data_IF_042980818741
#
_entry.id   IF_042980818741
#
_cell.length_a   1.000
_cell.length_b   1.000
_cell.length_c   1.000
_cell.angle_alpha   90.00
_cell.angle_beta   90.00
_cell.angle_gamma   90.00
#
_symmetry.space_group_name_H-M   'P 1'
#
loop_
_entity.id
_entity.type
_entity.pdbx_description
1 polymer ?
#
# COMPACT_ATOMS: atom_id res chain seq x y z
N UNK A 1 -42.48 34.99 37.67
CA UNK A 1 -43.16 34.36 37.57
C UNK A 1 -43.35 33.93 36.06
N UNK A 2 -43.07 32.84 35.10
CA UNK A 2 -43.15 32.82 34.07
C UNK A 2 -44.30 32.28 33.80
N UNK A 3 -45.51 32.25 32.93
CA UNK A 3 -46.56 31.73 32.74
C UNK A 3 -46.15 30.49 31.88
N UNK A 4 -46.57 29.42 32.38
CA UNK A 4 -46.54 27.74 31.60
C UNK A 4 -47.51 27.75 30.67
N UNK A 5 -47.19 28.24 29.64
CA UNK A 5 -47.97 27.83 28.16
C UNK A 5 -48.14 26.33 28.51
N UNK A 6 -49.43 25.70 28.37
CA UNK A 6 -49.78 24.63 27.47
C UNK A 6 -50.26 24.60 26.10
N UNK A 7 -49.63 23.88 25.82
CA UNK A 7 -49.54 23.99 24.23
C UNK A 7 -50.69 22.81 23.64
N UNK A 8 -51.10 23.41 22.03
CA UNK A 8 -52.41 23.05 21.76
C UNK A 8 -52.39 22.04 20.91
N UNK A 9 -53.37 20.74 21.54
CA UNK A 9 -53.05 19.53 20.69
C UNK A 9 -52.99 19.31 18.92
N UNK A 10 -53.43 20.42 18.24
CA UNK A 10 -53.36 20.66 16.91
C UNK A 10 -51.52 21.03 16.86
N UNK A 11 -50.94 21.48 17.57
CA UNK A 11 -49.46 21.67 17.38
C UNK A 11 -48.55 20.55 17.89
N UNK A 12 -48.98 19.96 18.94
CA UNK A 12 -48.54 18.90 19.29
C UNK A 12 -48.86 17.81 17.86
N UNK A 13 -49.96 17.56 17.15
CA UNK A 13 -49.87 16.95 15.88
C UNK A 13 -49.32 16.97 15.11
N UNK A 14 -49.00 18.64 14.58
CA UNK A 14 -48.17 19.23 13.21
C UNK A 14 -46.34 18.85 13.84
N UNK A 15 -46.23 19.19 15.33
CA UNK A 15 -44.90 18.74 15.13
C UNK A 15 -44.37 17.03 15.07
N UNK A 16 -45.35 16.48 15.54
CA UNK A 16 -45.19 14.58 15.06
C UNK A 16 -45.27 14.36 13.77
N UNK A 17 -45.99 14.97 12.81
CA UNK A 17 -45.83 15.35 11.57
C UNK A 17 -44.89 15.56 10.85
N UNK A 18 -44.34 16.70 11.46
CA UNK A 18 -42.55 17.02 11.01
C UNK A 18 -41.74 16.49 11.48
N UNK A 19 -41.52 15.65 12.34
CA UNK A 19 -40.64 14.55 13.13
C UNK A 19 -40.47 13.63 12.79
N UNK A 20 -41.83 12.61 11.92
CA UNK A 20 -41.84 12.17 11.69
C UNK A 20 -41.62 11.79 9.94
N UNK A 21 -41.51 12.84 9.31
CA UNK A 21 -41.10 13.19 8.03
C UNK A 21 -39.81 13.43 7.74
N UNK A 22 -39.26 14.11 9.18
CA UNK A 22 -37.76 14.19 8.73
C UNK A 22 -37.42 12.95 9.07
N UNK A 23 -37.53 11.96 10.23
CA UNK A 23 -37.50 10.44 10.35
C UNK A 23 -37.47 9.82 9.10
N UNK A 24 -38.31 10.01 8.34
CA UNK A 24 -38.49 9.12 7.01
C UNK A 24 -37.48 9.84 6.13
N UNK A 25 -37.11 11.37 5.82
CA UNK A 25 -36.14 11.66 4.93
C UNK A 25 -34.72 11.00 5.72
N UNK A 26 -34.73 10.93 6.90
CA UNK A 26 -33.60 11.03 7.64
C UNK A 26 -32.91 9.31 6.96
N UNK A 27 -33.63 8.43 6.98
CA UNK A 27 -33.53 7.05 7.12
C UNK A 27 -33.78 6.60 5.38
N UNK A 28 -34.34 7.71 4.78
CA UNK A 28 -34.69 7.26 3.41
C UNK A 28 -33.55 7.55 2.71
N UNK A 29 -33.27 8.40 3.10
CA UNK A 29 -31.64 9.32 1.90
C UNK A 29 -30.81 9.32 2.44
N UNK A 30 -29.95 9.91 3.97
CA UNK A 30 -29.48 9.93 4.19
C UNK A 30 -28.24 8.56 4.77
N UNK A 31 -29.17 7.92 5.02
CA UNK A 31 -28.65 6.10 5.24
C UNK A 31 -27.93 5.64 4.03
N UNK A 32 -28.67 5.52 3.01
CA UNK A 32 -28.19 5.08 1.60
C UNK A 32 -27.15 5.44 1.34
N UNK A 33 -26.97 7.23 1.51
CA UNK A 33 -26.05 8.22 0.76
C UNK A 33 -24.59 8.29 1.57
N UNK A 34 -24.78 7.62 3.01
CA UNK A 34 -23.62 7.36 3.62
C UNK A 34 -23.18 6.15 3.25
N UNK A 35 -23.81 5.27 3.21
CA UNK A 35 -23.43 3.80 2.61
C UNK A 35 -22.67 4.19 1.08
N UNK A 36 -22.95 4.49 0.20
CA UNK A 36 -22.53 5.35 -0.94
C UNK A 36 -21.32 5.89 -1.05
N UNK A 37 -21.32 6.35 -0.18
CA UNK A 37 -20.16 7.54 0.22
C UNK A 37 -18.97 6.50 0.77
N UNK A 38 -19.14 5.96 1.43
CA UNK A 38 -18.02 4.75 2.28
C UNK A 38 -17.59 3.67 1.05
N UNK A 39 -17.88 3.40 0.39
CA UNK A 39 -18.48 2.32 -0.59
C UNK A 39 -17.41 3.08 -1.95
N UNK A 40 -17.37 4.27 -2.28
CA UNK A 40 -16.63 5.37 -3.37
C UNK A 40 -15.48 5.46 -2.46
N UNK A 41 -15.19 6.20 -1.12
CA UNK A 41 -14.15 6.58 -0.50
C UNK A 41 -13.21 4.83 -0.47
N UNK A 42 -13.92 3.91 0.06
CA UNK A 42 -13.08 2.77 0.35
C UNK A 42 -12.36 2.56 -1.23
N UNK A 43 -13.09 2.47 -2.49
CA UNK A 43 -12.71 2.30 -3.90
C UNK A 43 -11.25 2.87 -4.09
N UNK A 44 -11.40 4.29 -3.80
CA UNK A 44 -10.56 5.39 -3.80
C UNK A 44 -9.18 5.86 -3.49
N UNK A 45 -8.94 5.28 -1.92
CA UNK A 45 -8.12 4.70 -1.09
C UNK A 45 -7.57 3.83 -1.93
N UNK A 46 -8.00 2.76 -2.18
CA UNK A 46 -7.33 1.47 -2.39
C UNK A 46 -6.68 2.45 -3.69
N UNK A 47 -7.52 2.43 -4.45
CA UNK A 47 -6.69 3.22 -6.06
C UNK A 47 -5.10 3.97 -6.01
N UNK A 48 -6.08 5.02 -4.79
CA UNK A 48 -4.47 6.27 -4.20
C UNK A 48 -3.36 4.99 -3.56
N UNK A 49 -4.05 4.01 -2.40
CA UNK A 49 -2.83 3.42 -2.32
C UNK A 49 -1.54 2.32 -3.24
N UNK A 50 -2.44 1.69 -4.25
CA UNK A 50 -2.17 0.68 -5.32
C UNK A 50 -0.71 2.35 -5.52
N UNK A 51 -1.37 3.26 -6.37
CA UNK A 51 -0.80 4.19 -7.47
C UNK A 51 0.39 4.61 -6.37
N UNK A 52 0.59 5.20 -5.03
CA UNK A 52 1.51 5.43 -4.51
C UNK A 52 2.51 4.53 -4.26
N UNK A 53 2.03 2.88 -4.21
CA UNK A 53 2.89 2.29 -3.40
C UNK A 53 3.64 1.46 -5.06
N UNK A 54 3.03 1.66 -6.25
CA UNK A 54 3.47 1.02 -7.73
C UNK A 54 4.57 2.35 -7.76
N UNK A 55 4.35 3.55 -7.79
CA UNK A 55 5.02 4.47 -7.85
C UNK A 55 6.71 4.55 -7.05
N UNK A 56 6.14 4.37 -6.09
CA UNK A 56 7.72 4.03 -4.86
C UNK A 56 8.67 3.40 -5.44
N UNK A 57 7.52 1.76 -5.48
CA UNK A 57 8.61 0.78 -5.81
C UNK A 57 9.06 1.06 -7.02
N UNK A 58 8.60 2.03 -8.19
CA UNK A 58 9.02 2.59 -9.33
C UNK A 58 10.08 3.06 -9.53
N UNK A 59 9.99 4.03 -8.42
CA UNK A 59 11.42 5.22 -7.99
C UNK A 59 12.44 4.51 -7.23
N UNK A 60 12.39 3.14 -6.84
CA UNK A 60 13.71 2.68 -5.98
C UNK A 60 14.08 1.81 -7.30
N UNK A 61 13.06 0.84 -8.39
CA UNK A 61 13.68 0.26 -9.17
C UNK A 61 14.43 1.12 -10.53
N UNK A 62 14.06 2.41 -10.70
CA UNK A 62 14.79 3.05 -11.59
C UNK A 62 16.22 3.99 -11.44
N UNK A 63 16.48 3.72 -9.84
CA UNK A 63 17.95 3.82 -9.48
C UNK A 63 18.48 3.08 -9.47
N UNK A 64 18.56 1.91 -9.75
CA UNK A 64 18.52 0.61 -9.75
C UNK A 64 18.92 0.34 -10.68
N UNK A 65 19.66 -0.95 -11.18
CA UNK A 65 20.52 -1.51 -12.35
C UNK A 65 20.18 -3.60 -12.20
N UNK A 66 19.48 -4.08 -13.38
CA UNK A 66 19.43 -5.20 -13.55
C UNK A 66 20.23 -6.22 -12.51
N UNK A 67 21.57 -5.67 -12.44
CA UNK A 67 22.86 -6.66 -11.46
C UNK A 67 22.26 -6.35 -10.14
N UNK A 68 21.09 -5.38 -9.92
CA UNK A 68 21.32 -4.74 -8.33
C UNK A 68 20.12 -4.96 -8.03
N UNK A 69 18.69 -5.65 -8.11
CA UNK A 69 17.46 -6.80 -8.07
C UNK A 69 17.35 -8.22 -8.21
N UNK A 70 16.91 -8.40 -6.82
CA UNK A 70 16.67 -9.81 -6.82
C UNK A 70 15.38 -10.19 -6.74
N UNK A 71 14.74 -11.04 -7.01
CA UNK A 71 13.07 -11.70 -6.76
C UNK A 71 13.52 -12.72 -6.17
N UNK A 72 12.50 -13.15 -5.02
CA UNK A 72 12.50 -14.52 -4.30
C UNK A 72 10.66 -14.43 -4.25
N UNK A 73 10.62 -15.37 -4.98
CA UNK A 73 8.56 -15.96 -5.12
C UNK A 73 8.73 -17.59 -4.29
N UNK A 74 8.31 -17.67 -3.45
CA UNK A 74 7.79 -19.21 -2.70
C UNK A 74 6.46 -19.13 -2.12
N UNK A 75 5.97 -20.20 -2.84
CA UNK A 75 4.12 -20.27 -1.61
C UNK A 75 3.40 -19.31 -1.37
N UNK A 76 3.63 -17.71 -2.81
CA UNK A 76 2.71 -16.91 -2.30
C UNK A 76 3.44 -15.51 -1.75
N UNK A 77 4.56 -16.17 -1.34
CA UNK A 77 5.30 -15.09 -0.49
C UNK A 77 6.15 -14.00 -2.12
N UNK A 78 6.29 -13.35 -1.75
CA UNK A 78 6.79 -12.49 -3.00
C UNK A 78 8.25 -11.46 -1.79
N UNK A 79 9.23 -11.22 -2.17
CA UNK A 79 10.36 -10.80 -1.79
C UNK A 79 11.20 -9.99 -3.09
N UNK A 80 11.04 -8.47 -3.14
CA UNK A 80 11.92 -7.72 -4.10
C UNK A 80 12.92 -6.86 -3.24
N UNK A 81 14.22 -7.15 -3.50
CA UNK A 81 15.33 -6.34 -3.05
C UNK A 81 15.71 -5.87 -3.81
N UNK A 82 16.14 -4.47 -3.94
CA UNK A 82 16.33 -3.35 -4.56
C UNK A 82 17.79 -2.61 -3.78
N UNK A 83 19.14 -2.39 -4.14
CA UNK A 83 20.06 -2.35 -4.26
C UNK A 83 20.17 -0.86 -5.23
N UNK A 84 20.08 0.46 -4.43
CA UNK A 84 19.98 1.71 -5.38
C UNK A 84 21.78 2.58 -5.30
N UNK A 85 21.47 2.73 -6.67
CA UNK A 85 23.06 3.57 -6.79
C UNK A 85 23.01 4.67 -6.58
N UNK A 86 23.71 5.00 -5.43
CA UNK A 86 24.10 6.42 -4.90
C UNK A 86 24.45 7.76 -6.26
N UNK A 87 25.36 6.75 -6.76
CA UNK A 87 25.94 7.88 -7.98
C UNK A 87 27.46 7.35 -8.45
N UNK A 88 28.03 8.00 -8.90
CA UNK A 88 29.56 7.78 -9.42
C UNK A 88 30.78 8.29 -8.74
N UNK A 89 31.81 7.45 -7.85
CA UNK A 89 32.67 8.26 -7.25
C UNK A 89 33.65 9.07 -8.01
N UNK A 90 34.56 9.53 -7.11
CA UNK A 90 35.75 10.04 -8.23
C UNK A 90 36.76 9.33 -9.03
N UNK A 91 36.64 8.18 -8.90
CA UNK A 91 37.02 7.21 -10.00
C UNK A 91 36.17 7.06 -11.17
N UNK A 92 35.08 7.40 -11.01
CA UNK A 92 33.91 7.05 -12.20
C UNK A 92 33.37 6.04 -12.06
N UNK A 93 33.50 4.94 -11.03
CA UNK A 93 33.20 4.12 -10.48
C UNK A 93 31.73 4.12 -9.80
N UNK A 94 30.75 2.84 -9.90
CA UNK A 94 29.60 3.12 -9.89
C UNK A 94 29.95 2.97 -8.03
N UNK A 95 28.63 4.07 -7.08
CA UNK A 95 29.09 3.78 -5.91
C UNK A 95 27.75 3.09 -5.69
N UNK A 96 26.89 2.52 -4.80
CA UNK A 96 25.74 1.66 -4.15
C UNK A 96 25.82 2.79 -2.70
N UNK A 97 23.78 2.51 -2.27
CA UNK A 97 23.72 2.87 -1.70
C UNK A 97 23.94 2.08 0.00
N UNK A 98 24.36 2.45 1.31
CA UNK A 98 25.09 1.50 2.31
C UNK A 98 23.66 1.11 2.89
N UNK A 99 22.28 0.57 2.31
CA UNK A 99 20.98 -0.02 2.33
C UNK A 99 20.64 0.09 1.18
N UNK A 100 19.76 -1.55 1.45
CA UNK A 100 18.81 -1.64 0.22
C UNK A 100 17.67 -1.78 0.41
N UNK A 101 17.08 -1.74 0.29
CA UNK A 101 15.17 -2.01 -0.13
C UNK A 101 15.03 -2.82 -0.06
N UNK A 102 14.32 -3.47 0.67
CA UNK A 102 13.35 -4.83 0.75
C UNK A 102 11.54 -4.54 1.07
N UNK A 103 10.91 -4.95 -0.46
CA UNK A 103 9.66 -5.21 -0.60
C UNK A 103 9.09 -6.41 -0.15
N UNK A 104 8.55 -6.77 0.65
CA UNK A 104 8.21 -8.13 0.99
C UNK A 104 6.49 -7.82 1.13
N UNK A 105 5.66 -9.38 0.57
CA UNK A 105 4.16 -9.40 0.57
C UNK A 105 4.17 -10.78 1.43
N UNK A 106 3.65 -10.86 2.31
CA UNK A 106 2.95 -11.75 3.37
C UNK A 106 1.31 -12.13 2.77
N UNK A 107 0.95 -13.50 1.78
CA UNK A 107 -0.54 -13.62 2.02
C UNK A 107 -1.19 -13.59 3.50
N UNK A 108 -0.73 -14.07 4.63
CA UNK A 108 -1.45 -14.60 5.64
C UNK A 108 -1.55 -13.07 6.49
N UNK A 109 -0.77 -11.95 6.00
CA UNK A 109 -0.90 -10.53 6.65
C UNK A 109 -1.73 -9.68 5.43
N UNK A 110 -1.91 -9.98 4.36
CA UNK A 110 -2.39 -9.72 3.61
C UNK A 110 -1.91 -7.89 3.51
N UNK A 111 -0.57 -7.44 3.51
CA UNK A 111 0.30 -6.39 3.93
C UNK A 111 1.59 -6.18 2.33
N UNK A 112 1.83 -5.57 1.91
CA UNK A 112 2.98 -5.21 1.64
C UNK A 112 3.79 -4.55 2.04
N UNK A 113 4.93 -4.63 3.41
CA UNK A 113 5.88 -3.82 3.50
C UNK A 113 7.03 -3.57 3.13
N UNK A 114 8.00 -2.37 3.36
CA UNK A 114 8.97 -1.88 2.97
C UNK A 114 9.81 -1.73 3.89
N UNK A 115 10.76 -2.31 3.54
CA UNK A 115 12.25 -2.25 5.19
C UNK A 115 13.36 -1.20 4.47
N UNK A 116 14.50 -1.28 5.03
CA UNK A 116 15.90 -1.12 4.69
C UNK A 116 16.50 -2.13 5.69
N UNK A 117 17.38 -2.70 4.71
CA UNK A 117 18.54 -3.64 5.01
C UNK A 117 19.84 -3.26 4.79
N UNK A 118 20.72 -3.58 5.60
CA UNK A 118 20.68 -3.99 7.17
C UNK A 118 20.27 -3.15 8.42
N UNK A 119 19.64 -3.68 8.68
CA UNK A 119 19.38 -3.20 10.48
C UNK A 119 20.31 -1.73 11.13
N UNK A 120 21.12 -2.94 11.21
CA UNK A 120 22.57 -2.87 11.80
C UNK A 120 23.79 -2.86 10.76
N UNK A 121 25.04 -1.95 10.39
CA UNK A 121 25.80 -1.89 9.75
C UNK A 121 25.30 -0.99 8.21
N UNK A 122 26.38 -1.77 7.16
CA UNK A 122 26.36 -1.24 5.96
C UNK A 122 26.41 -2.32 5.22
N UNK A 123 25.69 -1.92 3.85
CA UNK A 123 25.47 -2.95 2.85
C UNK A 123 26.65 -2.35 1.72
N UNK A 124 27.76 -3.33 1.12
CA UNK A 124 28.57 -3.26 0.21
C UNK A 124 28.55 -1.54 -0.75
N UNK A 125 29.22 -1.04 -0.30
CA UNK A 125 28.93 0.17 -1.46
C UNK A 125 30.11 0.35 -2.84
N UNK A 126 30.64 -0.88 -2.66
CA UNK A 126 31.42 -1.35 -4.30
C UNK A 126 30.55 -1.74 -5.32
N UNK A 127 30.00 -2.58 -5.07
CA UNK A 127 29.10 -3.34 -5.48
C UNK A 127 27.71 -3.95 -5.18
N UNK A 128 26.60 -4.62 -6.17
CA UNK A 128 25.44 -4.98 -5.78
C UNK A 128 25.40 -6.26 -5.02
N UNK A 129 24.39 -6.11 -3.88
CA UNK A 129 24.43 -6.86 -2.27
C UNK A 129 23.20 -7.86 -2.96
N UNK A 130 23.39 -9.12 -2.92
CA UNK A 130 22.27 -10.32 -3.11
C UNK A 130 22.89 -10.94 -1.59
N UNK A 131 21.25 -11.29 -1.53
CA UNK A 131 21.26 -12.46 -0.20
C UNK A 131 20.75 -13.31 -0.53
N UNK A 132 21.04 -14.54 0.13
CA UNK A 132 20.52 -16.07 0.02
C UNK A 132 19.04 -16.24 0.67
N UNK A 133 18.34 -17.04 -0.81
CA UNK A 133 17.44 -17.36 -0.98
C UNK A 133 16.96 -17.77 0.72
N UNK A 134 17.37 -18.37 1.57
CA UNK A 134 17.18 -18.57 2.89
C UNK A 134 16.90 -17.68 3.83
N UNK A 135 17.60 -17.15 3.47
CA UNK A 135 18.05 -15.23 3.97
C UNK A 135 16.23 -14.35 3.91
N UNK A 136 16.36 -14.70 2.26
CA UNK A 136 14.65 -13.48 2.04
C UNK A 136 13.68 -14.04 2.59
N UNK A 137 13.43 -15.29 2.72
CA UNK A 137 12.71 -16.29 3.71
C UNK A 137 12.15 -16.10 4.94
N UNK A 138 13.61 -15.55 5.19
CA UNK A 138 13.64 -15.43 6.42
C UNK A 138 12.41 -13.60 7.07
N UNK A 139 13.43 -12.75 5.85
CA UNK A 139 13.06 -11.61 6.43
C UNK A 139 11.26 -11.22 5.82
N UNK A 140 11.05 -11.88 5.20
CA UNK A 140 9.07 -11.94 4.89
C UNK A 140 8.74 -12.42 5.89
N UNK A 141 8.88 -13.13 6.75
CA UNK A 141 8.97 -13.77 7.77
C UNK A 141 9.04 -13.19 9.06
N UNK A 142 10.23 -12.28 9.03
CA UNK A 142 10.77 -11.36 10.60
C UNK A 142 9.78 -9.80 10.63
N UNK A 143 9.77 -9.77 12.26
CA UNK A 143 9.15 -8.28 12.36
C UNK A 143 10.27 -7.55 12.79
N UNK A 144 10.32 -6.38 12.05
CA UNK A 144 11.30 -5.49 12.02
C UNK A 144 11.28 -4.20 12.32
N UNK A 145 11.34 -3.94 13.60
CA UNK A 145 10.91 -2.39 13.69
C UNK A 145 11.12 -1.03 12.61
N UNK A 146 11.80 -1.20 12.06
CA UNK A 146 12.31 -0.04 10.83
C UNK A 146 11.25 -0.72 9.30
N UNK A 147 10.17 -1.63 9.48
CA UNK A 147 9.23 -1.92 8.68
C UNK A 147 8.06 -0.62 8.44
N UNK A 148 7.94 -0.29 7.32
CA UNK A 148 6.96 0.40 7.06
C UNK A 148 5.75 -0.14 5.82
N UNK A 149 4.69 -0.89 6.37
CA UNK A 149 3.18 -1.03 5.59
C UNK A 149 3.78 -0.11 4.35
N UNK A 150 3.01 -0.41 3.08
CA UNK A 150 3.24 0.55 2.01
C UNK A 150 2.09 0.06 1.49
N UNK A 151 1.22 -0.84 1.34
CA UNK A 151 -0.26 -1.11 1.05
C UNK A 151 -0.99 -2.29 1.87
N UNK A 152 -2.04 -2.17 2.79
CA UNK A 152 -2.94 -3.56 2.72
C UNK A 152 -4.42 -3.78 2.19
N UNK A 153 -4.35 -5.21 2.48
CA UNK A 153 -5.90 -5.21 1.68
C UNK A 153 -5.20 -6.12 0.16
N UNK A 154 -3.90 -6.26 0.05
CA UNK A 154 -2.77 -6.73 -0.58
C UNK A 154 -3.63 -8.90 -1.21
N UNK A 155 -3.79 -8.53 -2.20
CA UNK A 155 -4.48 -9.92 -2.53
C UNK A 155 -3.48 -10.20 -3.73
N UNK A 156 -2.31 -10.42 -4.38
CA UNK A 156 -1.68 -10.86 -4.96
C UNK A 156 0.28 -9.78 -5.04
N UNK A 157 1.34 -9.61 -5.37
CA UNK A 157 2.32 -9.20 -5.27
C UNK A 157 3.43 -10.16 -6.17
N UNK A 158 3.03 -9.58 -7.41
CA UNK A 158 3.81 -10.55 -8.40
C UNK A 158 5.07 -9.48 -8.52
N UNK A 159 6.31 -10.45 -9.21
CA UNK A 159 7.75 -9.59 -9.58
C UNK A 159 7.73 -10.90 -10.69
N UNK A 160 7.85 -10.19 -12.17
CA UNK A 160 8.67 -11.45 -13.17
C UNK A 160 9.67 -10.68 -13.29
N UNK A 161 10.96 -11.29 -13.21
CA UNK A 161 12.41 -10.74 -13.83
C UNK A 161 12.38 -10.76 -15.28
N UNK A 162 13.08 -10.11 -15.88
CA UNK A 162 13.05 -9.72 -17.44
C UNK A 162 13.65 -8.39 -17.35
N UNK A 163 13.38 -8.28 -18.61
CA UNK A 163 13.74 -6.42 -19.29
C UNK A 163 12.72 -5.99 -20.43
N UNK A 164 11.81 -5.83 -20.36
CA UNK A 164 11.59 -5.33 -19.03
C UNK A 164 11.10 -5.99 -17.33
N UNK A 165 11.39 -5.41 -16.54
CA UNK A 165 11.01 -5.94 -15.41
C UNK A 165 9.50 -5.92 -15.07
N UNK A 166 8.51 -7.11 -14.85
CA UNK A 166 6.96 -6.60 -14.60
C UNK A 166 6.85 -6.61 -13.30
N UNK A 167 5.96 -6.10 -13.01
CA UNK A 167 5.27 -5.52 -11.58
C UNK A 167 3.68 -5.79 -11.65
N UNK A 168 3.37 -6.68 -11.01
CA UNK A 168 1.80 -6.72 -10.83
C UNK A 168 1.42 -6.97 -9.11
N UNK A 169 0.36 -5.29 -8.79
CA UNK A 169 -0.18 -5.70 -7.57
C UNK A 169 -1.66 -6.08 -7.65
N UNK A 170 -2.28 -7.06 -7.33
CA UNK A 170 -3.79 -6.90 -6.76
C UNK A 170 -4.33 -6.28 -5.36
N UNK A 171 -5.48 -5.59 -5.07
CA UNK A 171 -5.73 -5.32 -3.81
C UNK A 171 -7.12 -5.95 -3.61
N UNK A 172 -7.70 -6.15 -2.43
CA UNK A 172 -9.18 -6.90 -2.10
C UNK A 172 -9.40 -5.90 -1.17
N UNK A 173 -10.79 -5.20 -0.89
CA UNK A 173 -11.21 -4.69 0.32
C UNK A 173 -12.66 -4.86 -0.07
N UNK A 174 -13.60 -5.92 0.59
CA UNK A 174 -14.75 -6.63 0.42
C UNK A 174 -14.97 -6.84 -0.64
N UNK A 175 -16.12 -6.51 -1.33
CA UNK A 175 -16.16 -6.91 -2.87
C UNK A 175 -15.64 -5.70 -3.76
N UNK A 176 -14.71 -4.73 -3.41
CA UNK A 176 -13.88 -3.94 -4.55
C UNK A 176 -12.47 -5.07 -4.78
N UNK A 177 -12.12 -5.34 -6.34
CA UNK A 177 -10.84 -5.57 -6.58
C UNK A 177 -10.34 -4.96 -7.18
N UNK A 178 -9.17 -4.59 -7.31
CA UNK A 178 -8.07 -3.47 -8.42
C UNK A 178 -6.55 -4.63 -8.44
N UNK A 179 -6.46 -4.16 -9.93
CA UNK A 179 -4.91 -5.36 -10.56
C UNK A 179 -4.14 -4.09 -11.03
N UNK A 180 -3.35 -3.79 -10.72
CA UNK A 180 -2.47 -2.40 -11.73
C UNK A 180 -1.06 -3.66 -12.10
N UNK A 181 -0.58 -2.84 -12.95
CA UNK A 181 0.79 -3.66 -13.62
C UNK A 181 1.08 -2.29 -14.18
N UNK A 182 2.62 -2.37 -13.75
CA UNK A 182 3.56 -1.81 -14.36
C UNK A 182 4.71 -2.41 -14.86
N UNK A 183 5.52 -1.84 -16.32
CA UNK A 183 6.44 -2.34 -17.26
C UNK A 183 7.40 -1.62 -16.48
N UNK A 184 9.05 -1.78 -16.68
CA UNK A 184 10.20 -1.13 -15.70
C UNK A 184 11.42 -1.73 -16.53
N UNK A 185 11.69 -0.16 -17.01
CA UNK A 185 13.19 -0.47 -17.76
C UNK A 185 14.36 -0.13 -16.78
N UNK A 186 14.89 -1.23 -16.63
CA UNK A 186 15.89 -0.97 -15.56
C UNK A 186 17.30 0.03 -16.15
N UNK A 187 18.38 0.83 -15.32
CA UNK A 187 18.98 0.97 -15.88
C UNK A 187 20.69 0.27 -16.50
N UNK A 188 20.98 -0.21 -17.36
CA UNK A 188 22.06 -0.46 -17.70
C UNK A 188 23.76 -0.03 -17.15
#
# INVERSE_FOLDING_TARGET
>A
MSPRRAFSLAEVLVAVGLALLLLTLLVGVLLPSLGAFRRTSSRVDMQQTALVSMRRIRHDLERSTPASVQVYASGGVCVLLIHRLKGLDASGAREWEPKVVIYHFNPASARLVRELWPNSGTASTSEPQHLEDATLAALASSVNPNQRVVAVGVDSFEVEAGNPLKLHLAMRRGEHHLSSQEEIYLRN
#
